data_IF_682873162663
#
_entry.id   IF_682873162663
#
_cell.length_a   1.000
_cell.length_b   1.000
_cell.length_c   1.000
_cell.angle_alpha   90.00
_cell.angle_beta   90.00
_cell.angle_gamma   90.00
#
_symmetry.space_group_name_H-M   'P 1'
#
loop_
_entity.id
_entity.type
_entity.pdbx_description
1 polymer ?
#
# COMPACT_ATOMS: atom_id res chain seq x y z
N UNK A 1 7.26 11.73 -4.11
CA UNK A 1 6.47 11.25 -3.54
C UNK A 1 6.63 10.03 -3.17
N UNK A 2 7.04 10.06 -1.47
CA UNK A 2 7.38 8.88 -1.05
C UNK A 2 6.51 8.20 -0.01
N UNK A 3 6.56 6.65 -0.46
CA UNK A 3 5.74 6.24 0.64
C UNK A 3 6.76 5.59 2.09
N UNK A 4 6.34 5.87 3.23
CA UNK A 4 6.65 5.42 4.58
C UNK A 4 5.30 5.20 5.28
N UNK A 5 5.83 4.29 5.67
CA UNK A 5 4.79 3.49 7.12
C UNK A 5 5.43 1.93 7.68
N UNK A 6 4.79 2.01 8.51
CA UNK A 6 5.46 0.10 9.08
C UNK A 6 6.48 -0.82 8.09
N UNK A 7 5.63 -0.88 7.30
CA UNK A 7 6.20 -1.88 5.97
C UNK A 7 7.30 -1.65 4.90
N UNK A 8 7.88 0.08 5.56
CA UNK A 8 9.09 0.61 4.60
C UNK A 8 10.44 -0.17 5.39
N UNK A 9 11.44 -0.12 3.95
CA UNK A 9 12.37 -1.22 4.53
C UNK A 9 13.73 -0.07 4.90
N UNK A 10 14.69 -0.47 5.28
CA UNK A 10 15.83 0.14 5.32
C UNK A 10 16.39 1.52 4.35
N UNK A 11 16.12 0.94 3.47
CA UNK A 11 16.68 1.95 2.32
C UNK A 11 15.32 3.09 2.08
N UNK A 12 14.02 3.10 2.44
CA UNK A 12 13.43 3.67 2.96
C UNK A 12 13.86 4.99 4.09
N UNK A 13 14.18 4.21 5.14
CA UNK A 13 14.57 4.84 6.20
C UNK A 13 16.12 5.59 6.51
N UNK A 14 16.45 5.08 4.91
CA UNK A 14 17.55 6.10 4.62
C UNK A 14 17.78 7.34 3.65
N UNK A 15 16.58 6.76 2.86
CA UNK A 15 16.20 8.19 2.44
C UNK A 15 15.04 9.03 3.05
N UNK A 16 14.74 8.82 3.99
CA UNK A 16 13.61 9.93 4.88
C UNK A 16 15.01 10.29 5.55
N UNK A 17 15.75 9.77 5.96
CA UNK A 17 17.12 10.73 7.04
C UNK A 17 17.38 11.61 5.99
N UNK A 18 17.91 11.20 5.18
CA UNK A 18 18.58 12.19 4.12
C UNK A 18 17.53 13.56 3.38
N UNK A 19 16.56 13.14 3.78
CA UNK A 19 15.20 14.50 3.02
C UNK A 19 15.30 15.35 4.58
N UNK A 20 14.91 14.77 5.36
CA UNK A 20 15.06 15.65 6.89
C UNK A 20 16.06 15.89 7.25
N UNK A 21 17.58 15.47 7.03
CA UNK A 21 19.06 16.43 7.37
C UNK A 21 19.09 17.37 6.15
N UNK A 22 18.18 17.73 5.62
CA UNK A 22 18.24 18.57 3.99
C UNK A 22 17.07 19.64 4.42
N UNK A 23 16.52 19.61 5.66
CA UNK A 23 15.54 20.41 6.05
C UNK A 23 14.20 20.70 5.57
N UNK A 24 13.89 19.21 4.45
CA UNK A 24 12.84 18.87 4.04
C UNK A 24 11.50 18.48 5.15
N UNK A 25 10.49 18.84 4.92
CA UNK A 25 8.97 18.85 5.63
C UNK A 25 8.60 17.42 4.98
N UNK A 26 8.31 16.29 5.73
CA UNK A 26 7.84 15.23 5.47
C UNK A 26 6.60 14.53 5.30
N UNK A 27 5.90 14.50 4.34
CA UNK A 27 4.37 13.77 4.34
C UNK A 27 4.21 12.41 3.68
N UNK A 28 4.21 11.21 4.20
CA UNK A 28 4.46 10.32 3.55
C UNK A 28 3.15 9.82 2.72
N UNK A 29 3.20 9.15 2.03
CA UNK A 29 2.01 8.87 1.03
C UNK A 29 1.51 7.52 1.32
N UNK A 30 0.46 7.13 1.56
CA UNK A 30 -0.15 5.93 2.01
C UNK A 30 0.11 4.90 3.69
N UNK A 31 0.01 6.16 4.23
CA UNK A 31 0.44 5.88 5.69
C UNK A 31 0.18 4.15 6.12
N UNK A 32 -1.15 4.13 5.83
CA UNK A 32 -1.90 3.32 6.73
C UNK A 32 -1.68 2.14 5.70
N UNK A 33 -0.49 2.18 5.10
CA UNK A 33 0.05 0.58 4.37
C UNK A 33 -1.50 0.00 3.04
N UNK A 34 -2.05 0.53 2.50
CA UNK A 34 -3.17 0.14 1.59
C UNK A 34 -4.65 -0.16 2.32
N UNK A 35 -4.52 -0.01 3.76
CA UNK A 35 -5.43 -0.04 4.24
C UNK A 35 -5.82 -1.48 4.83
N UNK A 36 -4.86 -2.49 4.40
CA UNK A 36 -5.08 -3.95 5.04
C UNK A 36 -5.69 -4.63 6.10
N UNK A 37 -5.02 -3.68 7.14
CA UNK A 37 -4.72 -4.17 8.53
C UNK A 37 -6.69 -4.33 8.86
N UNK A 38 -7.72 -3.60 7.80
CA UNK A 38 -8.81 -4.29 8.25
C UNK A 38 -9.21 -5.50 7.95
N UNK A 39 -8.83 -5.82 7.59
CA UNK A 39 -8.77 -7.74 7.17
C UNK A 39 -8.87 -8.42 8.75
N UNK A 40 -8.25 -7.47 10.05
CA UNK A 40 -7.76 -8.35 10.81
C UNK A 40 -8.36 -6.97 12.42
N UNK A 41 -8.65 -5.89 11.64
CA UNK A 41 -8.75 -4.95 12.55
C UNK A 41 -9.63 -3.49 12.11
N UNK A 42 -10.42 -3.22 12.46
CA UNK A 42 -11.31 -1.53 12.28
C UNK A 42 -9.88 -0.92 12.95
N UNK A 43 -9.23 -1.07 13.50
CA UNK A 43 -8.06 -0.06 14.88
C UNK A 43 -6.63 0.47 13.50
N UNK A 44 -6.79 1.26 13.20
CA UNK A 44 -6.03 2.26 12.15
C UNK A 44 -4.76 2.88 13.55
N UNK A 45 -4.70 3.26 14.35
CA UNK A 45 -4.07 3.56 16.00
C UNK A 45 -2.53 2.92 15.89
N UNK A 46 -2.47 1.77 15.66
CA UNK A 46 -1.50 1.12 15.15
C UNK A 46 -0.41 1.80 14.49
N UNK A 47 -0.76 2.11 13.28
CA UNK A 47 -0.38 2.83 11.86
C UNK A 47 0.18 3.97 12.38
N UNK A 48 -0.70 4.97 12.48
CA UNK A 48 -0.52 6.22 13.08
C UNK A 48 0.20 6.13 14.22
N UNK A 49 0.48 6.12 15.09
CA UNK A 49 1.21 5.94 16.58
C UNK A 49 2.81 5.51 16.11
N UNK A 50 2.99 4.32 14.83
CA UNK A 50 3.96 4.24 14.36
C UNK A 50 4.76 5.80 13.98
N UNK A 51 4.13 6.27 13.23
CA UNK A 51 4.77 7.53 12.14
C UNK A 51 5.00 8.23 13.42
N UNK A 52 4.07 8.88 14.09
CA UNK A 52 4.12 9.63 15.07
C UNK A 52 5.32 9.67 16.43
N UNK A 53 5.94 8.52 16.12
CA UNK A 53 6.75 7.96 17.25
C UNK A 53 7.95 8.48 16.28
N UNK A 54 7.98 8.51 15.42
CA UNK A 54 8.92 9.24 14.58
C UNK A 54 9.44 10.78 14.12
N UNK A 55 10.36 11.29 14.77
CA UNK A 55 10.20 12.95 14.62
C UNK A 55 10.27 13.48 13.40
N UNK A 56 10.87 12.63 12.19
CA UNK A 56 10.85 13.17 10.86
C UNK A 56 9.87 13.36 10.25
N UNK A 57 9.01 12.35 10.80
CA UNK A 57 7.53 12.64 10.12
C UNK A 57 6.67 14.34 10.54
N UNK A 58 7.00 14.76 9.52
CA UNK A 58 5.50 16.26 9.74
C UNK A 58 4.00 15.95 9.75
N UNK A 59 3.58 15.23 8.89
CA UNK A 59 2.42 15.62 8.09
C UNK A 59 1.74 14.14 7.68
N UNK A 60 0.79 13.79 8.39
CA UNK A 60 0.56 12.33 7.97
C UNK A 60 -0.70 12.09 7.51
N UNK A 61 -0.83 12.20 5.99
CA UNK A 61 -2.28 12.15 5.39
C UNK A 61 -2.83 10.81 5.45
N UNK A 62 -4.61 11.40 6.09
CA UNK A 62 -5.19 9.86 6.41
C UNK A 62 -6.12 10.12 5.98
N UNK A 63 -6.71 9.35 5.00
CA UNK A 63 -8.54 9.54 4.37
C UNK A 63 -9.38 9.44 5.60
N UNK A 64 -10.40 9.83 5.34
CA UNK A 64 -11.76 9.28 6.82
C UNK A 64 -13.13 9.86 5.41
N UNK A 65 -13.75 9.14 6.28
CA UNK A 65 -15.40 9.13 5.43
C UNK A 65 -16.46 9.16 6.53
N UNK A 66 -16.09 9.08 7.76
CA UNK A 66 -17.38 9.20 8.70
C UNK A 66 -16.44 10.12 10.25
N UNK A 67 -17.09 10.65 10.76
CA UNK A 67 -17.05 11.31 12.08
C UNK A 67 -15.73 10.84 13.10
N UNK A 68 -16.61 9.23 13.24
CA UNK A 68 -15.74 7.88 13.92
C UNK A 68 -14.27 7.82 13.19
N UNK A 69 -13.96 8.14 12.24
CA UNK A 69 -12.50 8.00 11.53
C UNK A 69 -11.86 8.86 11.91
N UNK A 70 -12.11 10.48 12.18
CA UNK A 70 -11.88 11.18 12.61
C UNK A 70 -11.61 10.76 14.37
N UNK A 71 -12.37 10.52 14.83
CA UNK A 71 -12.12 10.61 16.21
C UNK A 71 -11.54 9.50 16.75
N UNK A 72 -11.35 8.22 16.43
CA UNK A 72 -10.09 7.05 16.14
C UNK A 72 -8.63 8.28 15.71
N UNK A 73 -8.62 8.72 14.62
CA UNK A 73 -7.68 8.75 14.32
C UNK A 73 -6.55 9.72 15.27
N UNK A 74 -7.57 11.08 15.61
CA UNK A 74 -7.02 12.04 16.89
C UNK A 74 -6.90 11.29 17.79
N UNK A 75 -7.65 10.64 18.52
CA UNK A 75 -7.27 9.81 19.49
C UNK A 75 -5.74 9.22 19.42
N UNK A 76 -5.55 8.41 18.53
CA UNK A 76 -4.26 7.78 18.49
C UNK A 76 -3.19 8.38 18.38
N UNK A 77 -3.39 9.86 17.87
CA UNK A 77 -2.10 10.94 17.91
C UNK A 77 -2.11 11.47 19.25
N UNK A 78 -2.88 10.71 20.25
CA UNK A 78 -2.50 11.55 22.02
C UNK A 78 -1.92 10.48 22.49
N UNK A 79 -1.91 9.07 22.15
CA UNK A 79 -1.28 7.98 22.61
C UNK A 79 0.22 7.61 21.79
N UNK A 80 1.06 7.31 22.53
CA UNK A 80 2.21 6.87 21.83
C UNK A 80 1.90 5.18 21.56
N UNK A 81 2.85 5.09 21.00
CA UNK A 81 3.51 3.14 20.26
C UNK A 81 3.79 2.85 21.56
N UNK A 82 3.39 1.30 21.76
CA UNK A 82 3.02 0.80 22.89
C UNK A 82 3.59 -0.47 21.86
N UNK A 83 4.09 -1.70 23.01
CA UNK A 83 4.55 -2.92 22.69
C UNK A 83 3.42 -3.86 21.59
N UNK A 84 2.29 -3.93 22.05
CA UNK A 84 0.86 -4.40 21.83
C UNK A 84 0.98 -4.25 20.25
N UNK A 85 0.73 -2.60 19.98
CA UNK A 85 0.96 -2.03 18.30
C UNK A 85 2.18 -2.67 17.79
N UNK A 86 3.26 -3.28 18.25
CA UNK A 86 4.44 -3.33 17.66
C UNK A 86 3.52 -4.95 17.09
N UNK A 87 3.33 -5.84 17.97
CA UNK A 87 3.33 -7.02 17.70
C UNK A 87 1.94 -6.85 16.77
N UNK A 88 0.99 -6.48 16.55
CA UNK A 88 -0.02 -5.95 15.88
C UNK A 88 0.50 -5.84 14.69
N UNK A 89 1.05 -5.03 14.69
CA UNK A 89 2.09 -4.71 12.98
C UNK A 89 2.78 -5.53 12.71
N UNK A 90 3.78 -6.22 13.22
CA UNK A 90 4.49 -7.13 12.94
C UNK A 90 3.93 -8.73 12.69
N UNK A 91 2.55 -8.67 13.29
CA UNK A 91 1.58 -9.83 12.90
C UNK A 91 0.85 -9.56 11.37
N UNK A 92 0.59 -8.14 11.14
CA UNK A 92 -0.09 -7.86 9.72
C UNK A 92 1.20 -7.65 8.74
N UNK A 93 2.03 -7.60 9.13
CA UNK A 93 3.23 -6.98 8.13
C UNK A 93 3.82 -8.17 7.07
N UNK A 94 3.10 -9.47 7.16
CA UNK A 94 3.54 -10.75 6.23
C UNK A 94 2.55 -10.76 5.10
N UNK A 95 0.97 -10.67 5.49
CA UNK A 95 -0.21 -10.41 4.66
C UNK A 95 0.03 -8.96 3.85
N UNK A 96 0.41 -8.26 4.36
CA UNK A 96 0.21 -6.89 4.17
C UNK A 96 1.66 -6.19 2.66
N UNK A 97 2.82 -6.79 3.58
CA UNK A 97 3.97 -6.75 1.95
C UNK A 97 3.74 -7.13 1.24
N UNK A 98 2.71 -8.78 0.77
CA UNK A 98 2.80 -9.37 -0.31
C UNK A 98 1.36 -8.47 -1.15
N UNK A 99 0.83 -7.69 -0.62
CA UNK A 99 -0.31 -7.51 -1.30
C UNK A 99 -0.02 -5.76 -1.69
N UNK A 100 0.79 -4.86 -0.59
CA UNK A 100 0.39 -3.45 -0.75
C UNK A 100 1.59 -2.92 -2.13
N UNK A 101 0.91 -2.77 -2.79
CA UNK A 101 1.49 -1.96 -3.85
C UNK A 101 2.24 -0.09 -3.61
N UNK A 102 3.28 -0.34 -3.50
CA UNK A 102 3.71 1.35 -3.08
C UNK A 102 4.19 2.07 -3.67
N UNK A 103 3.26 1.92 -5.83
CA UNK A 103 3.72 2.35 -6.86
C UNK A 103 4.80 3.11 -7.15
N UNK A 104 6.08 2.23 -6.88
CA UNK A 104 7.20 2.56 -7.69
C UNK A 104 7.47 3.02 -8.91
N UNK A 105 6.83 1.95 -10.06
CA UNK A 105 6.65 1.53 -11.00
C UNK A 105 7.86 0.72 -11.72
N UNK A 106 8.59 0.21 -10.35
CA UNK A 106 9.45 -0.44 -11.40
C UNK A 106 8.97 -2.35 -11.79
N UNK A 107 8.00 -2.60 -11.69
CA UNK A 107 6.98 -3.67 -12.48
C UNK A 107 6.61 -2.89 -14.19
N UNK A 108 6.92 -1.45 -14.54
CA UNK A 108 6.21 -1.08 -15.62
C UNK A 108 7.34 -2.02 -16.78
N UNK A 109 6.27 -2.43 -17.63
CA UNK A 109 6.87 -3.17 -19.09
C UNK A 109 7.47 -4.30 -18.53
N UNK A 110 7.82 -4.80 -17.69
CA UNK A 110 8.06 -6.00 -17.17
C UNK A 110 7.89 -7.15 -17.81
N UNK A 111 6.52 -7.35 -17.97
CA UNK A 111 5.46 -8.44 -18.04
C UNK A 111 6.12 -8.87 -19.83
N UNK A 112 6.33 -9.85 -19.68
CA UNK A 112 6.60 -10.70 -21.26
C UNK A 112 5.13 -10.84 -21.71
N UNK A 113 4.38 -10.42 -21.22
CA UNK A 113 2.74 -10.93 -21.96
C UNK A 113 1.71 -9.43 -22.73
N UNK A 114 2.71 -8.01 -22.03
CA UNK A 114 2.92 -7.19 -21.83
C UNK A 114 1.53 -6.23 -21.01
N UNK A 115 1.26 -7.00 -19.98
CA UNK A 115 0.34 -6.32 -18.85
C UNK A 115 0.64 -5.23 -18.55
N UNK A 116 -0.46 -4.29 -18.41
CA UNK A 116 -0.14 -3.19 -17.46
C UNK A 116 -0.12 -3.39 -16.27
N UNK A 117 0.87 -4.40 -15.43
CA UNK A 117 0.88 -4.78 -14.15
C UNK A 117 0.83 -4.04 -12.76
N UNK A 118 1.54 -2.57 -13.18
CA UNK A 118 1.68 -1.73 -11.76
C UNK A 118 -0.05 -0.87 -11.74
N UNK A 119 -0.96 -0.98 -12.93
CA UNK A 119 -1.98 -0.61 -12.53
C UNK A 119 -3.30 -1.26 -12.13
N UNK A 120 -2.82 -2.65 -12.95
CA UNK A 120 -3.76 -3.73 -12.17
C UNK A 120 -3.62 -4.30 -11.10
N UNK A 121 -2.24 -4.14 -10.60
CA UNK A 121 -2.07 -4.42 -9.09
C UNK A 121 -2.56 -2.96 -8.30
N UNK A 122 -2.58 -2.16 -9.00
CA UNK A 122 -3.21 -1.18 -7.87
C UNK A 122 -5.03 -1.11 -7.56
N UNK A 123 -5.29 -1.58 -8.96
CA UNK A 123 -6.99 -1.92 -8.83
C UNK A 123 -6.71 -3.12 -7.77
N UNK A 124 -6.23 -3.56 -7.88
CA UNK A 124 -7.08 -5.15 -6.89
C UNK A 124 -6.65 -4.30 -5.61
N UNK A 125 -5.12 -3.44 -5.26
CA UNK A 125 -5.43 -2.58 -3.94
C UNK A 125 -6.62 -2.10 -3.15
N UNK A 126 -7.07 -1.19 -4.52
CA UNK A 126 -8.26 -0.61 -4.21
C UNK A 126 -9.50 -1.29 -3.83
N UNK A 127 -9.81 -2.45 -4.47
CA UNK A 127 -10.99 -3.59 -4.08
C UNK A 127 -10.90 -4.13 -2.59
N UNK A 128 -9.60 -4.07 -2.19
CA UNK A 128 -9.14 -5.35 -1.64
C UNK A 128 -8.78 -4.54 0.14
N UNK A 129 -8.17 -3.76 -0.04
CA UNK A 129 -7.53 -2.47 1.13
C UNK A 129 -8.31 -1.51 1.21
N UNK A 130 -8.68 -0.93 0.27
CA UNK A 130 -9.47 0.28 0.55
C UNK A 130 -10.71 0.13 0.89
N UNK A 131 -11.18 -1.44 0.12
CA UNK A 131 -13.08 -2.04 -0.11
C UNK A 131 -13.48 -0.91 -0.96
N UNK A 132 -12.98 -0.56 -1.72
CA UNK A 132 -13.63 0.38 -3.10
C UNK A 132 -13.56 -0.47 -4.07
N UNK A 133 -14.56 -1.27 -4.06
CA UNK A 133 -14.83 -1.82 -5.77
C UNK A 133 -14.92 -1.30 -6.66
N UNK A 134 -15.74 0.07 -6.64
CA UNK A 134 -15.98 0.89 -7.73
C UNK A 134 -14.61 2.02 -8.01
N UNK A 135 -13.91 2.68 -7.45
CA UNK A 135 -12.68 2.91 -7.62
C UNK A 135 -11.83 2.05 -8.43
N UNK A 136 -11.55 0.76 -7.79
CA UNK A 136 -10.95 -0.36 -8.45
C UNK A 136 -11.38 -0.71 -9.94
N UNK A 137 -12.70 -0.63 -10.12
CA UNK A 137 -13.30 -1.07 -11.63
C UNK A 137 -13.32 -0.10 -12.86
N UNK A 138 -13.09 1.48 -12.39
CA UNK A 138 -12.83 2.54 -13.16
C UNK A 138 -11.27 2.57 -13.31
N UNK A 139 -10.54 2.48 -11.68
CA UNK A 139 -8.92 2.70 -12.57
C UNK A 139 -8.77 1.47 -13.96
N UNK A 140 -9.28 0.11 -13.23
CA UNK A 140 -8.75 -1.14 -14.27
C UNK A 140 -9.84 -0.76 -15.90
N UNK A 141 -10.74 -0.48 -15.87
CA UNK A 141 -11.57 0.49 -16.87
C UNK A 141 -10.27 1.74 -17.40
N UNK A 142 -9.70 2.56 -17.21
CA UNK A 142 -9.10 3.75 -17.75
C UNK A 142 -7.87 2.72 -18.75
N UNK A 143 -7.46 1.65 -17.79
CA UNK A 143 -6.24 0.80 -18.46
C UNK A 143 -6.62 0.87 -20.07
N UNK A 144 -5.85 1.17 -21.19
CA UNK A 144 -5.89 0.51 -22.62
C UNK A 144 -6.13 -0.41 -23.18
N UNK A 145 -7.13 -0.23 -23.85
CA UNK A 145 -8.21 -1.75 -24.13
C UNK A 145 -7.62 -3.26 -24.55
N UNK A 146 -6.33 -2.92 -25.28
CA UNK A 146 -5.68 -3.73 -25.93
C UNK A 146 -4.76 -4.67 -24.58
N UNK A 147 -4.21 -3.70 -23.65
CA UNK A 147 -3.40 -4.18 -22.36
C UNK A 147 -4.60 -4.75 -21.41
N UNK A 148 -5.79 -4.35 -21.48
CA UNK A 148 -7.01 -4.74 -20.73
C UNK A 148 -7.43 -6.19 -20.77
N UNK A 149 -7.52 -6.57 -22.55
CA UNK A 149 -8.05 -7.50 -22.91
C UNK A 149 -7.14 -8.73 -22.69
N UNK A 150 -5.94 -8.39 -22.68
CA UNK A 150 -4.41 -9.37 -22.57
C UNK A 150 -4.99 -10.19 -20.77
N UNK A 151 -4.73 -11.30 -20.74
CA UNK A 151 -5.33 -12.15 -19.60
C UNK A 151 -3.69 -12.42 -18.88
N UNK A 152 -3.84 -12.47 -17.81
CA UNK A 152 -2.68 -13.37 -17.32
C UNK A 152 -2.70 -14.38 -16.84
N UNK A 153 -2.31 -15.17 -18.14
CA UNK A 153 -1.89 -16.44 -18.24
C UNK A 153 -1.57 -17.52 -17.44
N UNK A 154 -0.76 -17.04 -16.51
CA UNK A 154 -0.44 -17.69 -15.36
C UNK A 154 1.11 -18.82 -15.82
N UNK A 155 1.94 -18.11 -16.30
CA UNK A 155 2.94 -18.52 -16.94
C UNK A 155 4.20 -19.44 -16.12
N UNK A 156 4.62 -20.32 -16.37
CA UNK A 156 5.14 -21.44 -15.44
C UNK A 156 6.38 -20.19 -14.49
N UNK A 157 6.96 -19.21 -15.23
CA UNK A 157 7.79 -18.34 -14.58
C UNK A 157 7.22 -16.77 -14.79
N UNK A 158 6.82 -15.96 -13.65
CA UNK A 158 6.31 -14.88 -13.65
C UNK A 158 7.46 -14.08 -14.11
N UNK A 159 7.92 -13.59 -14.72
CA UNK A 159 8.62 -12.16 -15.49
C UNK A 159 8.63 -10.91 -14.23
N UNK A 160 7.83 -10.90 -13.89
CA UNK A 160 7.80 -9.41 -12.64
C UNK A 160 8.13 -9.81 -11.52
N UNK A 161 8.88 -9.61 -10.97
CA UNK A 161 9.70 -9.25 -9.85
C UNK A 161 9.40 -8.05 -8.75
N UNK A 162 8.76 -7.53 -8.03
CA UNK A 162 8.29 -6.67 -7.36
C UNK A 162 9.54 -6.94 -5.95
N UNK A 163 10.39 -5.60 -6.16
CA UNK A 163 11.48 -5.25 -5.28
C UNK A 163 10.87 -4.91 -3.99
N UNK A 164 9.63 -4.69 -3.58
CA UNK A 164 9.15 -4.50 -2.03
C UNK A 164 8.44 -5.51 -2.09
N UNK A 165 8.66 -6.85 -2.69
CA UNK A 165 7.33 -7.88 -1.78
C UNK A 165 6.36 -8.47 -2.36
N UNK A 166 6.05 -7.71 -2.90
CA UNK A 166 4.33 -7.80 -3.81
C UNK A 166 4.45 -8.93 -4.27
N UNK A 167 3.75 -9.88 -4.22
CA UNK A 167 3.60 -11.51 -4.83
C UNK A 167 2.67 -11.04 -5.98
N UNK A 168 3.28 -10.08 -7.18
CA UNK A 168 2.60 -10.07 -8.55
C UNK A 168 1.62 -11.18 -9.07
N UNK A 169 2.31 -12.28 -9.40
CA UNK A 169 1.34 -13.41 -9.40
C UNK A 169 0.00 -13.37 -9.42
N UNK A 170 0.21 -13.71 -7.94
CA UNK A 170 -1.24 -13.72 -7.33
C UNK A 170 -2.15 -12.78 -7.22
N UNK A 171 -1.26 -11.09 -7.44
CA UNK A 171 -2.16 -10.12 -7.33
C UNK A 171 -2.59 -9.62 -8.91
N UNK A 172 -2.27 -10.66 -9.58
CA UNK A 172 -2.50 -10.67 -11.20
C UNK A 172 -3.86 -11.42 -11.49
N UNK A 173 -3.77 -12.49 -11.03
CA UNK A 173 -5.27 -13.52 -11.15
C UNK A 173 -6.13 -12.83 -10.24
N UNK A 174 -5.52 -12.46 -8.62
CA UNK A 174 -6.88 -11.92 -8.28
C UNK A 174 -7.38 -10.31 -8.97
N UNK A 175 -6.63 -9.81 -9.47
CA UNK A 175 -7.58 -9.35 -10.51
C UNK A 175 -8.51 -10.14 -11.38
N UNK A 176 -8.17 -10.82 -12.13
CA UNK A 176 -8.80 -11.20 -13.41
C UNK A 176 -10.55 -11.99 -12.29
N UNK A 177 -10.24 -12.44 -11.48
CA UNK A 177 -11.14 -12.81 -10.41
C UNK A 177 -12.26 -11.80 -9.73
N UNK A 178 -11.60 -9.97 -10.11
CA UNK A 178 -12.19 -8.97 -9.35
C UNK A 178 -12.92 -8.26 -10.07
N UNK A 179 -12.39 -8.09 -11.25
CA UNK A 179 -12.21 -7.20 -12.13
C UNK A 179 -12.66 -7.18 -13.87
N UNK A 180 -12.51 -8.22 -14.36
CA UNK A 180 -12.96 -9.36 -15.59
C UNK A 180 -14.42 -9.29 -15.27
#
# INVERSE_FOLDING_TARGET
MMTYNHTSSSDDEQNLATLHSAGLGITPMKPLAGRFYKETSDDSGPHLRWLVADPRVHTIPVGMKTIAHVEQNVSALRTTLSDADRETLKSQLAFTSARFCRMCGTCDGRCAGGLAVNDVVRSVMYAEGYSDLAMARSHFAAIPEEQRRMACHNCTQCTVHCPKGVAIRERMQRAMELLC
#
